data_IF_471346322725
#
_entry.id   IF_471346322725
#
_cell.length_a   1.000
_cell.length_b   1.000
_cell.length_c   1.000
_cell.angle_alpha   90.00
_cell.angle_beta   90.00
_cell.angle_gamma   90.00
#
_symmetry.space_group_name_H-M   'P 1'
#
loop_
_entity.id
_entity.type
_entity.pdbx_description
1 polymer ?
#
# COMPACT_ATOMS: atom_id res chain seq x y z
N UNK A 1 19.22 21.07 38.93
CA UNK A 1 19.76 20.69 38.09
C UNK A 1 19.23 19.18 38.12
N UNK A 2 19.02 17.96 39.00
CA UNK A 2 18.24 16.78 38.83
C UNK A 2 17.13 16.64 38.18
N UNK A 3 16.30 17.78 38.72
CA UNK A 3 14.65 17.90 37.93
C UNK A 3 14.62 17.81 36.28
N UNK A 4 15.40 18.64 36.19
CA UNK A 4 15.65 18.90 34.56
C UNK A 4 16.57 17.50 33.82
N UNK A 5 17.28 16.99 34.41
CA UNK A 5 17.92 15.93 34.15
C UNK A 5 16.77 14.90 33.65
N UNK A 6 15.57 14.60 34.75
CA UNK A 6 14.80 13.77 34.65
C UNK A 6 13.54 13.71 33.75
N UNK A 7 13.61 15.44 33.80
CA UNK A 7 12.31 15.91 32.55
C UNK A 7 13.28 15.77 30.79
N UNK A 8 13.75 15.98 31.04
CA UNK A 8 14.92 15.42 30.09
C UNK A 8 14.83 13.83 28.97
N UNK A 9 15.08 13.33 30.12
CA UNK A 9 15.23 12.06 29.68
C UNK A 9 13.69 11.02 29.46
N UNK A 10 12.17 12.24 30.40
CA UNK A 10 11.17 11.59 29.96
C UNK A 10 11.14 11.45 28.75
N UNK A 11 10.82 13.33 28.75
CA UNK A 11 11.02 14.03 26.41
C UNK A 11 11.38 12.38 25.86
N UNK A 12 12.84 12.51 25.91
CA UNK A 12 13.72 11.61 24.87
C UNK A 12 12.73 10.26 24.99
N UNK A 13 12.52 9.62 26.58
CA UNK A 13 11.71 8.35 25.88
C UNK A 13 10.59 8.20 25.69
N UNK A 14 9.37 9.51 25.42
CA UNK A 14 8.59 9.88 25.19
C UNK A 14 8.40 9.95 23.78
N UNK A 15 9.37 10.59 23.37
CA UNK A 15 9.91 10.90 21.74
C UNK A 15 10.01 9.76 20.87
N UNK A 16 11.21 8.81 21.64
CA UNK A 16 11.60 7.50 21.24
C UNK A 16 10.45 6.86 21.08
N UNK A 17 9.74 6.64 21.81
CA UNK A 17 8.20 5.78 21.77
C UNK A 17 7.05 6.02 20.98
N UNK A 18 7.46 7.76 20.30
CA UNK A 18 6.10 8.10 19.84
C UNK A 18 7.19 8.01 17.96
N UNK A 19 8.71 7.55 17.84
CA UNK A 19 9.13 6.88 16.85
C UNK A 19 8.53 5.27 16.36
N UNK A 20 8.73 4.37 17.28
CA UNK A 20 8.72 3.39 17.74
C UNK A 20 7.03 2.83 17.36
N UNK A 21 6.51 3.62 17.20
CA UNK A 21 4.83 3.46 17.22
C UNK A 21 4.66 3.88 15.26
N UNK A 22 5.59 4.35 14.78
CA UNK A 22 6.15 4.86 13.30
C UNK A 22 6.18 3.64 12.44
N UNK A 23 6.68 2.58 12.85
CA UNK A 23 7.01 1.37 12.54
C UNK A 23 5.99 1.02 11.12
N UNK A 24 6.33 1.10 9.91
CA UNK A 24 5.64 0.76 8.99
C UNK A 24 6.37 -0.49 8.64
N UNK A 25 5.23 -1.59 8.19
CA UNK A 25 5.82 -2.90 7.50
C UNK A 25 5.64 -2.63 6.45
N UNK A 26 6.90 -2.83 5.51
CA UNK A 26 6.39 -2.98 4.33
C UNK A 26 6.65 -4.53 3.58
N UNK A 27 5.87 -5.44 2.30
CA UNK A 27 5.92 -6.45 1.92
C UNK A 27 6.44 -6.02 0.78
N UNK A 28 7.28 -7.49 0.29
CA UNK A 28 7.57 -7.73 -1.22
C UNK A 28 6.96 -7.42 -1.76
N UNK A 29 5.76 -8.57 -1.78
CA UNK A 29 4.32 -8.99 -2.43
C UNK A 29 3.46 -9.23 -1.81
N UNK A 30 2.44 -9.08 -2.40
CA UNK A 30 0.76 -9.28 -1.74
C UNK A 30 0.44 -10.31 -2.81
N UNK A 31 0.47 -11.87 -1.89
CA UNK A 31 -0.27 -12.82 -2.41
C UNK A 31 -2.31 -13.36 -2.20
N UNK A 32 -2.69 -14.34 -2.76
CA UNK A 32 -4.20 -14.40 -2.94
C UNK A 32 -4.28 -14.40 -0.95
N UNK A 33 -5.35 -14.03 -0.97
CA UNK A 33 -6.43 -13.84 0.16
C UNK A 33 -5.16 -12.57 1.41
N UNK A 34 -4.27 -12.34 0.77
CA UNK A 34 -3.43 -11.25 1.29
C UNK A 34 -3.96 -9.66 1.05
N UNK A 35 -3.59 -8.45 2.00
CA UNK A 35 -4.44 -8.13 1.94
C UNK A 35 -3.70 -6.62 2.86
N UNK A 36 -3.27 -5.21 1.87
CA UNK A 36 -2.80 -4.23 2.41
C UNK A 36 -3.68 -3.28 3.26
N UNK A 37 -3.42 -3.46 4.51
CA UNK A 37 -4.55 -1.92 5.44
C UNK A 37 -3.61 -1.06 5.71
N UNK A 38 -4.15 0.22 5.67
CA UNK A 38 -3.73 1.64 5.80
C UNK A 38 -2.80 1.11 6.79
N UNK A 39 -1.82 1.72 6.75
CA UNK A 39 -0.46 1.80 7.68
C UNK A 39 0.91 1.09 6.83
N UNK A 40 0.41 0.09 6.29
CA UNK A 40 1.13 -1.10 5.54
C UNK A 40 1.43 -0.66 4.41
N UNK A 41 2.64 -1.06 3.78
CA UNK A 41 3.00 -0.37 2.32
C UNK A 41 3.24 -1.74 1.37
N UNK A 42 3.31 -1.82 0.09
CA UNK A 42 4.58 -2.87 -0.86
C UNK A 42 5.28 -1.93 -1.67
N UNK A 43 6.73 -2.66 -1.07
CA UNK A 43 7.91 -1.38 -1.57
C UNK A 43 8.45 -2.30 -3.40
N UNK A 44 9.01 -2.22 -4.19
CA UNK A 44 9.75 -2.42 -5.37
C UNK A 44 11.23 -3.17 -4.42
N UNK A 45 11.80 -4.68 -5.48
CA UNK A 45 12.86 -5.27 -4.75
C UNK A 45 14.06 -3.94 -4.85
N UNK A 46 14.21 -2.86 -5.58
CA UNK A 46 15.53 -2.28 -5.50
C UNK A 46 14.60 -0.98 -4.80
N UNK A 47 13.99 -1.00 -4.06
CA UNK A 47 13.63 -0.16 -2.77
C UNK A 47 12.89 1.31 -3.71
N UNK A 48 12.95 1.69 -4.63
CA UNK A 48 13.03 3.01 -5.33
C UNK A 48 11.32 3.78 -5.41
N UNK A 49 10.29 2.54 -5.73
CA UNK A 49 9.28 2.68 -5.10
C UNK A 49 8.40 1.93 -4.08
N UNK A 50 7.30 2.76 -3.89
CA UNK A 50 6.15 2.99 -2.92
C UNK A 50 4.98 2.47 -2.59
N UNK A 51 4.53 1.63 -2.66
CA UNK A 51 2.72 1.67 -3.13
C UNK A 51 1.98 1.69 -1.25
N UNK A 52 1.49 2.44 -0.97
CA UNK A 52 0.71 2.29 0.01
C UNK A 52 -0.83 3.36 0.02
N UNK A 53 -0.53 3.91 1.39
CA UNK A 53 -2.31 4.80 1.85
C UNK A 53 -1.70 6.24 2.30
N UNK A 54 -1.57 7.11 1.54
CA UNK A 54 -1.68 8.47 1.98
C UNK A 54 -2.63 9.51 2.37
N UNK A 55 -2.75 10.67 2.34
CA UNK A 55 -3.52 11.63 2.67
C UNK A 55 -2.94 12.81 2.31
N UNK A 56 -3.30 13.75 1.57
CA UNK A 56 -2.81 15.23 1.00
C UNK A 56 -2.91 16.31 2.09
N UNK A 57 -2.46 16.85 2.37
CA UNK A 57 -2.50 18.13 3.39
C UNK A 57 -3.23 17.43 4.52
N UNK A 58 -4.22 18.65 4.85
CA UNK A 58 -4.51 18.72 6.36
C UNK A 58 -6.07 17.54 6.49
N UNK A 59 -6.63 17.23 5.11
CA UNK A 59 -7.92 16.41 4.93
C UNK A 59 -7.80 15.70 5.11
N UNK A 60 -8.66 14.87 5.84
CA UNK A 60 -9.04 13.39 6.37
C UNK A 60 -8.93 12.26 5.07
N UNK A 61 -8.96 12.64 4.16
CA UNK A 61 -9.55 12.39 2.83
C UNK A 61 -8.12 11.26 2.63
N UNK A 62 -8.49 9.78 2.61
CA UNK A 62 -7.11 8.83 1.96
C UNK A 62 -7.12 8.59 0.87
N UNK A 63 -6.09 8.08 0.05
CA UNK A 63 -5.87 7.89 -1.14
C UNK A 63 -4.90 6.41 -1.19
N UNK A 64 -4.96 5.95 -2.04
CA UNK A 64 -4.18 4.69 -2.61
C UNK A 64 -3.01 5.13 -3.23
N UNK A 65 -2.19 5.23 -2.95
CA UNK A 65 -0.88 5.98 -4.31
C UNK A 65 0.48 5.38 -4.63
N UNK A 66 1.36 5.22 -5.62
CA UNK A 66 2.40 5.02 -5.36
C UNK A 66 3.60 6.37 -5.66
N UNK A 67 4.65 6.57 -5.13
CA UNK A 67 5.44 7.58 -4.87
C UNK A 67 7.03 6.86 -4.55
N UNK A 68 7.72 8.36 -4.66
CA UNK A 68 9.29 7.14 -4.44
C UNK A 68 9.47 7.25 -3.14
N UNK A 69 9.99 6.11 -2.67
CA UNK A 69 10.60 5.90 -1.12
C UNK A 69 11.86 6.57 -0.95
N UNK A 70 12.90 7.21 -1.56
CA UNK A 70 14.00 7.23 -1.22
C UNK A 70 13.83 9.09 -1.35
N UNK A 71 12.76 9.52 -1.46
CA UNK A 71 12.85 11.09 -1.96
C UNK A 71 11.98 11.28 -0.48
N UNK A 72 12.71 12.36 0.38
CA UNK A 72 12.27 12.81 1.57
C UNK A 72 10.38 13.58 1.71
N UNK A 73 10.23 13.86 0.71
CA UNK A 73 9.17 14.75 0.32
C UNK A 73 8.22 13.91 -0.37
N UNK A 74 7.26 13.26 0.12
CA UNK A 74 6.73 12.42 -0.45
C UNK A 74 6.13 12.98 -1.61
N UNK A 75 6.83 12.11 -2.96
CA UNK A 75 6.72 12.60 -4.48
C UNK A 75 5.36 11.47 -4.65
N UNK A 76 4.16 11.88 -4.80
CA UNK A 76 3.26 10.92 -5.34
C UNK A 76 3.45 11.37 -6.92
N UNK A 77 3.88 10.05 -7.64
CA UNK A 77 3.44 9.61 -9.17
C UNK A 77 2.26 8.65 -10.01
N UNK A 78 1.76 8.25 -8.81
CA UNK A 78 -0.04 7.74 -9.44
C UNK A 78 -0.59 7.49 -8.17
N UNK A 79 -1.83 8.05 -8.26
CA UNK A 79 -2.74 7.55 -7.59
C UNK A 79 -4.40 6.73 -7.89
N UNK A 80 -4.85 5.77 -7.52
CA UNK A 80 -5.68 4.41 -7.92
C UNK A 80 -7.11 5.14 -8.06
N UNK A 81 -7.14 5.86 -6.51
CA UNK A 81 -8.78 6.62 -6.31
C UNK A 81 -8.61 8.03 -6.43
N UNK A 82 -8.09 8.57 -7.39
CA UNK A 82 -8.09 9.97 -7.66
C UNK A 82 -9.93 10.60 -7.66
N UNK A 83 -10.83 10.02 -8.49
CA UNK A 83 -12.09 10.18 -8.02
C UNK A 83 -13.01 10.28 -7.20
N UNK A 84 -12.61 9.39 -6.26
CA UNK A 84 -13.42 8.71 -5.03
C UNK A 84 -12.67 8.61 -4.20
N UNK A 85 -12.23 9.63 -2.85
CA UNK A 85 -11.39 9.68 -2.01
C UNK A 85 -12.29 8.55 -1.06
N UNK A 86 -11.52 8.31 -0.46
CA UNK A 86 -12.07 7.47 0.64
C UNK A 86 -12.23 8.08 2.07
N UNK A 87 -13.18 8.73 2.20
CA UNK A 87 -13.44 9.97 3.17
C UNK A 87 -13.56 9.63 4.89
N UNK A 88 -13.18 10.22 5.80
CA UNK A 88 -13.65 10.29 6.88
C UNK A 88 -13.01 9.09 7.91
N UNK A 89 -11.61 8.07 6.78
CA UNK A 89 -11.71 7.10 7.73
C UNK A 89 -10.32 6.50 7.33
N UNK A 90 -9.81 5.77 7.71
CA UNK A 90 -8.11 5.34 7.69
C UNK A 90 -8.60 3.59 7.76
N UNK A 91 -9.48 3.37 6.80
CA UNK A 91 -9.98 1.77 7.02
C UNK A 91 -10.15 1.46 5.56
N UNK A 92 -8.87 2.01 4.72
CA UNK A 92 -8.94 1.59 3.70
C UNK A 92 -8.49 0.26 3.36
N UNK A 93 -8.77 -0.96 2.61
CA UNK A 93 -7.62 -2.42 2.42
C UNK A 93 -7.43 -2.38 0.86
N UNK A 94 -6.60 -2.50 0.67
CA UNK A 94 -6.46 -2.99 -1.13
C UNK A 94 -5.82 -5.09 -0.53
N UNK A 95 -6.37 -5.19 -1.67
CA UNK A 95 -6.71 -7.01 -1.58
C UNK A 95 -6.51 -7.39 -3.26
N UNK A 96 -6.56 -8.16 -3.59
CA UNK A 96 -6.70 -9.21 -4.82
C UNK A 96 -7.82 -9.86 -4.92
N UNK A 97 -9.09 -9.83 -5.60
CA UNK A 97 -10.14 -10.52 -5.81
C UNK A 97 -10.04 -11.42 -6.25
N UNK A 98 -11.11 -12.63 -6.29
CA UNK A 98 -10.62 -14.09 -6.72
C UNK A 98 -10.40 -14.24 -8.52
N UNK A 99 -10.64 -13.02 -9.10
CA UNK A 99 -10.69 -12.78 -10.55
C UNK A 99 -8.77 -12.59 -10.45
N UNK A 100 -8.26 -12.14 -9.66
CA UNK A 100 -6.97 -11.63 -9.74
C UNK A 100 -6.69 -10.21 -10.44
N UNK A 101 -7.80 -9.64 -9.78
CA UNK A 101 -7.85 -7.83 -10.21
C UNK A 101 -7.28 -7.22 -8.91
N UNK A 102 -6.86 -6.15 -8.69
CA UNK A 102 -6.87 -5.14 -7.64
C UNK A 102 -7.89 -4.55 -7.49
N UNK A 103 -8.54 -4.32 -5.91
CA UNK A 103 -9.89 -4.36 -5.12
C UNK A 103 -9.14 -3.19 -4.03
N UNK A 104 -9.84 -1.84 -4.06
CA UNK A 104 -9.33 -1.12 -2.95
C UNK A 104 -10.94 -0.71 -2.28
N UNK A 105 -10.61 -1.42 -0.96
CA UNK A 105 -11.88 -1.63 -0.30
C UNK A 105 -12.19 -0.24 0.64
N UNK A 106 -13.07 0.61 0.72
CA UNK A 106 -13.33 1.66 1.90
C UNK A 106 -13.89 1.32 2.77
N UNK A 107 -14.96 2.54 3.70
CA UNK A 107 -16.10 1.88 4.49
C UNK A 107 -16.81 0.43 4.79
N UNK A 108 -17.02 -0.08 5.47
CA UNK A 108 -18.16 -1.18 5.51
C UNK A 108 -17.85 -1.92 4.55
N UNK A 109 -16.49 -2.32 4.11
CA UNK A 109 -15.76 -3.16 2.57
C UNK A 109 -16.70 -3.05 1.20
N UNK A 110 -16.96 -1.39 1.00
CA UNK A 110 -17.28 -0.57 -0.05
C UNK A 110 -16.57 -0.62 -1.66
N UNK A 111 -16.59 -1.35 -2.12
CA UNK A 111 -15.84 -1.34 -3.38
C UNK A 111 -15.64 0.15 -3.46
N UNK A 112 -14.75 1.00 -3.63
CA UNK A 112 -13.90 2.58 -4.08
C UNK A 112 -13.46 2.05 -5.34
N UNK A 113 -12.29 1.47 -5.57
CA UNK A 113 -11.85 1.53 -6.81
C UNK A 113 -11.25 0.04 -7.15
N UNK A 114 -11.09 -0.35 -8.75
CA UNK A 114 -10.77 -1.80 -8.99
C UNK A 114 -10.23 -1.55 -10.20
N UNK A 115 -8.91 -2.67 -10.09
CA UNK A 115 -8.30 -2.34 -11.95
C UNK A 115 -9.20 -3.25 -12.72
N UNK A 116 -8.99 -2.91 -14.02
CA UNK A 116 -9.86 -4.03 -14.93
C UNK A 116 -8.13 -4.46 -15.79
N UNK A 117 -8.46 -5.79 -15.38
CA UNK A 117 -7.47 -7.02 -16.08
C UNK A 117 -7.84 -7.50 -17.11
N UNK A 118 -7.32 -6.51 -18.32
CA UNK A 118 -8.15 -7.09 -19.96
C UNK A 118 -6.96 -8.72 -19.87
N UNK A 119 -7.63 -9.27 -19.55
CA UNK A 119 -6.98 -10.84 -20.13
C UNK A 119 -6.96 -11.08 -21.73
N UNK A 120 -5.86 -10.30 -22.28
CA UNK A 120 -5.95 -10.53 -23.83
C UNK A 120 -5.82 -12.09 -23.98
N UNK A 121 -7.22 -12.40 -24.57
CA UNK A 121 -7.39 -14.05 -24.51
C UNK A 121 -7.05 -14.55 -25.65
N UNK A 122 -5.61 -14.21 -26.16
CA UNK A 122 -5.02 -14.69 -26.90
C UNK A 122 -5.01 -16.52 -27.20
N UNK A 123 -5.82 -17.00 -28.26
CA UNK A 123 -6.55 -18.54 -27.95
C UNK A 123 -5.63 -19.44 -28.13
N UNK A 124 -4.66 -19.36 -27.28
CA UNK A 124 -3.62 -20.16 -26.99
C UNK A 124 -3.53 -20.71 -25.80
N UNK A 125 -4.29 -20.65 -25.26
CA UNK A 125 -4.05 -21.10 -23.31
C UNK A 125 -5.45 -21.14 -22.90
N UNK A 126 -6.34 -21.74 -23.38
CA UNK A 126 -7.61 -22.37 -22.36
C UNK A 126 -6.74 -23.45 -21.48
N UNK A 127 -6.60 -22.18 -19.97
CA UNK A 127 -6.88 -22.65 -18.49
C UNK A 127 -5.19 -22.32 -18.42
N UNK A 128 -4.97 -20.85 -17.91
CA UNK A 128 -4.57 -20.59 -16.88
C UNK A 128 -4.69 -19.35 -16.03
N UNK A 129 -5.76 -19.39 -15.28
CA UNK A 129 -6.23 -18.71 -14.32
C UNK A 129 -4.64 -19.07 -13.84
N UNK A 130 -3.65 -17.77 -13.32
CA UNK A 130 -2.76 -17.66 -12.07
C UNK A 130 -3.39 -18.48 -11.04
N UNK A 131 -3.17 -19.72 -10.54
CA UNK A 131 -3.76 -20.74 -9.53
C UNK A 131 -3.52 -19.49 -7.75
N UNK A 132 -2.79 -19.13 -8.33
CA UNK A 132 -2.38 -17.91 -6.99
C UNK A 132 -1.24 -16.94 -7.89
N UNK A 133 -2.38 -15.70 -8.28
CA UNK A 133 -2.05 -14.57 -8.30
C UNK A 133 -1.04 -13.71 -7.32
N UNK A 134 -0.18 -13.34 -7.66
CA UNK A 134 1.18 -12.50 -6.45
C UNK A 134 1.07 -11.01 -7.30
N UNK A 135 0.69 -9.97 -6.18
CA UNK A 135 0.90 -8.57 -6.81
C UNK A 135 1.95 -8.12 -6.48
N UNK A 136 3.31 -8.05 -7.15
CA UNK A 136 4.45 -6.77 -7.19
C UNK A 136 4.50 -5.95 -7.62
N UNK A 137 5.02 -4.67 -6.85
CA UNK A 137 5.36 -3.41 -7.27
C UNK A 137 6.92 -3.62 -8.26
N UNK A 138 6.74 -3.28 -9.05
CA UNK A 138 8.15 -3.33 -9.94
C UNK A 138 9.00 -2.22 -9.71
N UNK A 139 10.21 -2.25 -9.98
CA UNK A 139 11.13 -1.30 -10.16
C UNK A 139 11.21 -0.03 -11.26
N UNK A 140 10.13 -0.03 -12.01
CA UNK A 140 9.31 0.67 -13.16
C UNK A 140 8.22 1.78 -12.73
N UNK A 141 7.95 1.31 -10.88
CA UNK A 141 6.75 2.03 -10.34
C UNK A 141 5.22 1.39 -10.50
N UNK A 142 5.27 -0.07 -11.41
CA UNK A 142 4.30 -0.40 -12.14
C UNK A 142 4.02 -1.43 -11.07
N UNK A 143 2.79 -1.67 -11.22
CA UNK A 143 1.92 -2.88 -10.08
C UNK A 143 2.25 -3.85 -10.86
N UNK A 144 2.57 -5.18 -10.88
CA UNK A 144 2.51 -6.21 -11.57
C UNK A 144 1.43 -7.60 -11.19
N UNK A 145 1.00 -8.50 -11.73
CA UNK A 145 0.54 -9.38 -11.12
C UNK A 145 0.97 -10.79 -11.74
N UNK A 146 1.81 -11.63 -11.27
CA UNK A 146 2.63 -12.61 -11.35
C UNK A 146 2.01 -13.97 -11.12
N UNK A 147 2.37 -15.22 -11.47
CA UNK A 147 2.72 -16.29 -11.18
C UNK A 147 3.26 -16.42 -9.88
N UNK A 148 3.00 -17.57 -8.74
CA UNK A 148 4.15 -17.73 -7.65
C UNK A 148 4.69 -18.65 -8.01
N UNK A 149 6.04 -18.39 -8.03
CA UNK A 149 7.34 -19.44 -8.50
C UNK A 149 7.59 -20.34 -7.22
N UNK A 150 7.12 -21.72 -7.82
CA UNK A 150 7.26 -22.88 -6.98
C UNK A 150 9.03 -22.59 -6.24
#
# INVERSE_FOLDING_TARGET
MRVYFLLCCSSQLLCCLIFLTRASFAVDSLRPLESIKDGGTLVSPDGSFELGFFSPGSAKNRYLGIWYKNIPVQTVVRVANRCNPITNSTSGLLTLNGSGNLVLLGQKKTVVWSSTTTTTTTKRSLIKQPQKPILQLLDSGNPAIGDEKE
#
